data_IF_264072614172
#
_entry.id   IF_264072614172
#
_cell.length_a   1.000
_cell.length_b   1.000
_cell.length_c   1.000
_cell.angle_alpha   90.00
_cell.angle_beta   90.00
_cell.angle_gamma   90.00
#
_symmetry.space_group_name_H-M   'P 1'
#
loop_
_entity.id
_entity.type
_entity.pdbx_description
1 polymer ?
#
# COMPACT_ATOMS: atom_id res chain seq x y z
N UNK A 1 -62.87 -14.26 40.92
CA UNK A 1 -62.84 -13.53 39.27
C UNK A 1 -61.12 -12.83 39.53
N UNK A 2 -59.92 -13.32 39.85
CA UNK A 2 -59.27 -13.29 39.94
C UNK A 2 -57.77 -14.14 39.98
N UNK A 3 -57.88 -14.70 38.62
CA UNK A 3 -56.87 -16.09 38.77
C UNK A 3 -57.00 -15.78 37.21
N UNK A 4 -56.84 -14.85 36.03
CA UNK A 4 -56.79 -14.78 34.94
C UNK A 4 -55.83 -13.78 34.04
N UNK A 5 -55.10 -13.01 35.25
CA UNK A 5 -54.90 -11.81 34.68
C UNK A 5 -52.94 -11.69 34.64
N UNK A 6 -52.45 -13.28 35.38
CA UNK A 6 -50.76 -13.26 35.79
C UNK A 6 -49.78 -14.10 34.82
N UNK A 7 -50.82 -14.23 33.82
CA UNK A 7 -49.92 -15.29 32.81
C UNK A 7 -49.90 -14.50 31.46
N UNK A 8 -50.39 -13.49 31.58
CA UNK A 8 -50.28 -12.45 29.59
C UNK A 8 -48.66 -11.78 29.82
N UNK A 9 -48.14 -11.64 31.31
CA UNK A 9 -47.24 -10.37 31.47
C UNK A 9 -46.02 -11.35 31.19
N UNK A 10 -45.65 -12.66 31.98
CA UNK A 10 -44.57 -13.28 31.57
C UNK A 10 -44.30 -13.88 29.99
N UNK A 11 -45.30 -13.37 28.81
CA UNK A 11 -44.86 -14.17 27.42
C UNK A 11 -44.19 -12.55 26.32
N UNK A 12 -44.24 -11.47 27.19
CA UNK A 12 -43.31 -10.72 26.61
C UNK A 12 -42.05 -9.95 26.77
N UNK A 13 -41.57 -10.60 27.87
CA UNK A 13 -40.41 -10.42 28.39
C UNK A 13 -39.41 -11.60 28.00
N UNK A 14 -39.83 -12.80 27.05
CA UNK A 14 -39.22 -13.97 26.64
C UNK A 14 -38.40 -13.35 25.28
N UNK A 15 -39.16 -12.53 24.52
CA UNK A 15 -39.03 -11.85 23.13
C UNK A 15 -37.80 -10.96 22.97
N UNK A 16 -37.83 -9.93 24.13
CA UNK A 16 -36.38 -9.04 24.20
C UNK A 16 -35.09 -9.69 24.39
N UNK A 17 -34.80 -10.32 24.93
CA UNK A 17 -33.74 -11.46 25.49
C UNK A 17 -32.92 -12.22 24.61
N UNK A 18 -33.86 -12.26 22.95
CA UNK A 18 -32.92 -13.05 22.04
C UNK A 18 -31.95 -12.55 21.34
N UNK A 19 -32.01 -11.09 21.53
CA UNK A 19 -31.43 -9.88 20.29
C UNK A 19 -29.81 -9.52 20.71
N UNK A 20 -29.45 -10.22 21.59
CA UNK A 20 -28.14 -9.77 22.14
C UNK A 20 -27.06 -10.86 22.50
N UNK A 21 -26.99 -11.99 21.85
CA UNK A 21 -26.12 -12.89 21.51
C UNK A 21 -25.67 -13.25 19.99
N UNK A 22 -25.09 -12.12 19.50
CA UNK A 22 -24.43 -11.90 18.37
C UNK A 22 -23.11 -11.98 18.73
N UNK A 23 -22.52 -13.27 18.62
CA UNK A 23 -20.86 -13.37 19.30
C UNK A 23 -20.44 -12.19 18.75
N UNK A 24 -19.03 -11.36 19.37
CA UNK A 24 -18.45 -10.12 18.93
C UNK A 24 -17.46 -11.01 17.77
N UNK A 25 -17.56 -10.21 16.46
CA UNK A 25 -16.91 -10.39 15.48
C UNK A 25 -15.34 -10.12 15.75
N UNK A 26 -14.43 -11.28 15.29
CA UNK A 26 -13.03 -10.80 15.78
C UNK A 26 -12.43 -10.70 14.04
N UNK A 27 -11.70 -9.27 13.69
CA UNK A 27 -10.83 -9.51 12.48
C UNK A 27 -9.37 -9.05 12.77
N UNK A 28 -8.71 -10.16 12.17
CA UNK A 28 -7.20 -9.78 12.43
C UNK A 28 -6.90 -9.25 11.11
N UNK A 29 -5.85 -8.25 11.42
CA UNK A 29 -5.48 -7.37 10.57
C UNK A 29 -4.27 -6.75 10.66
N UNK A 30 -3.16 -7.62 9.57
CA UNK A 30 -2.05 -7.82 9.44
C UNK A 30 -1.58 -5.83 8.89
N UNK A 31 -0.64 -5.41 9.54
CA UNK A 31 -0.07 -4.35 8.88
C UNK A 31 1.77 -4.22 8.79
N UNK A 32 2.11 -4.50 7.56
CA UNK A 32 3.63 -4.86 7.01
C UNK A 32 4.43 -3.48 7.22
N UNK A 33 4.14 -2.95 8.23
CA UNK A 33 4.81 -1.92 9.02
C UNK A 33 5.04 -1.70 10.81
N UNK A 34 5.73 -0.89 11.21
CA UNK A 34 5.95 -0.71 12.93
C UNK A 34 4.92 -0.27 13.19
N UNK A 35 4.50 -0.01 14.45
CA UNK A 35 3.64 1.24 15.05
C UNK A 35 4.20 2.09 15.16
N UNK A 36 4.54 3.13 14.90
CA UNK A 36 4.81 4.19 14.98
C UNK A 36 4.09 5.90 15.25
N UNK A 37 4.25 6.43 16.14
CA UNK A 37 2.79 7.86 16.49
C UNK A 37 2.88 8.47 15.27
N UNK A 38 3.70 9.12 14.51
CA UNK A 38 4.17 9.77 13.82
C UNK A 38 3.66 9.76 12.09
N UNK A 39 3.79 8.42 11.64
CA UNK A 39 3.57 7.66 10.43
C UNK A 39 2.15 7.99 10.25
N UNK A 40 1.98 8.74 9.08
CA UNK A 40 0.18 8.44 8.94
C UNK A 40 -0.07 7.25 8.26
N UNK A 41 0.69 6.17 8.02
CA UNK A 41 -0.38 5.40 7.54
C UNK A 41 -0.41 4.48 9.19
N UNK A 42 0.33 4.81 10.21
CA UNK A 42 -0.26 3.57 11.42
C UNK A 42 -1.04 4.82 11.95
N UNK A 43 -1.16 5.88 12.03
CA UNK A 43 -2.51 7.17 12.47
C UNK A 43 -3.37 6.54 12.09
N UNK A 44 -3.54 6.73 10.35
CA UNK A 44 -4.56 5.94 9.63
C UNK A 44 -5.27 4.68 10.53
N UNK A 45 -4.68 3.55 10.48
CA UNK A 45 -4.60 2.27 10.79
C UNK A 45 -5.87 2.24 12.09
N UNK A 46 -5.16 2.95 12.96
CA UNK A 46 -5.39 3.11 14.30
C UNK A 46 -6.57 3.77 14.36
N UNK A 47 -6.83 5.26 13.48
CA UNK A 47 -8.45 5.16 13.24
C UNK A 47 -9.40 5.19 12.49
N UNK A 48 -8.84 3.95 12.01
CA UNK A 48 -9.33 2.93 11.28
C UNK A 48 -10.36 1.75 12.35
N UNK A 49 -9.65 1.53 12.94
CA UNK A 49 -9.44 0.37 14.03
C UNK A 49 -10.62 1.16 15.35
N UNK A 50 -10.41 2.32 15.39
CA UNK A 50 -10.93 2.70 16.08
C UNK A 50 -12.83 3.43 16.08
N UNK A 51 -12.92 3.71 15.07
CA UNK A 51 -13.88 4.30 14.34
C UNK A 51 -14.70 2.53 13.82
N UNK A 52 -14.01 1.65 13.61
CA UNK A 52 -14.86 0.22 13.15
C UNK A 52 -15.45 -0.18 14.78
N UNK A 53 -14.52 -0.19 15.93
CA UNK A 53 -14.79 -0.75 17.27
C UNK A 53 -16.19 0.47 17.52
N UNK A 54 -15.51 1.72 17.67
CA UNK A 54 -16.64 2.40 17.79
C UNK A 54 -18.42 2.45 17.19
N UNK A 55 -18.32 2.30 15.87
CA UNK A 55 -19.61 2.34 15.55
C UNK A 55 -20.10 0.77 15.59
N UNK A 56 -19.51 -0.12 15.37
CA UNK A 56 -20.07 -1.36 15.87
C UNK A 56 -20.45 -1.48 17.33
N UNK A 57 -20.16 -0.28 18.19
CA UNK A 57 -20.67 -0.79 19.50
C UNK A 57 -20.43 -1.55 20.51
N UNK A 58 -18.92 -1.94 19.79
CA UNK A 58 -17.52 -3.22 20.20
C UNK A 58 -18.39 -4.65 19.85
N UNK A 59 -19.10 -4.35 18.88
CA UNK A 59 -19.41 -6.13 17.94
C UNK A 59 -18.44 -6.42 17.10
N UNK A 60 -17.76 -5.40 16.61
CA UNK A 60 -16.47 -5.91 16.17
C UNK A 60 -15.17 -5.29 16.40
N UNK A 61 -14.36 -6.67 17.01
CA UNK A 61 -12.94 -6.30 17.52
C UNK A 61 -12.21 -6.40 16.37
N UNK A 62 -11.12 -5.25 16.12
CA UNK A 62 -9.86 -5.55 15.42
C UNK A 62 -8.67 -5.70 15.98
N UNK A 63 -7.89 -6.69 15.84
CA UNK A 63 -6.89 -6.87 16.14
C UNK A 63 -5.67 -7.05 15.25
N UNK A 64 -4.81 -5.93 15.58
CA UNK A 64 -3.55 -5.34 14.87
C UNK A 64 -2.38 -6.18 14.85
N UNK A 65 -1.98 -6.44 14.16
CA UNK A 65 -0.28 -7.40 14.02
C UNK A 65 0.92 -6.55 13.47
N UNK A 66 1.59 -5.79 13.84
CA UNK A 66 2.48 -4.76 13.17
C UNK A 66 3.29 -6.12 13.06
N UNK A 67 4.00 -5.72 11.56
CA UNK A 67 5.44 -6.67 11.17
C UNK A 67 5.20 -7.72 11.68
N UNK A 68 5.01 -8.85 12.11
CA UNK A 68 5.06 -10.11 12.87
C UNK A 68 4.29 -10.67 12.13
N UNK A 69 3.83 -10.36 10.84
CA UNK A 69 2.82 -11.47 10.11
C UNK A 69 3.48 -11.82 8.41
N UNK A 70 4.72 -11.41 8.21
CA UNK A 70 5.26 -11.33 6.89
C UNK A 70 5.18 -10.27 6.29
N UNK A 71 5.59 -9.99 5.52
CA UNK A 71 5.57 -8.92 4.01
C UNK A 71 4.70 -9.16 3.29
N UNK A 72 4.32 -7.96 2.40
CA UNK A 72 3.06 -7.64 1.83
C UNK A 72 3.00 -9.30 0.93
N UNK A 73 4.02 -9.90 -0.15
CA UNK A 73 3.26 -10.98 -0.89
C UNK A 73 2.67 -12.15 0.59
N UNK A 74 3.38 -12.19 1.37
CA UNK A 74 2.82 -13.46 2.42
C UNK A 74 1.66 -12.80 3.15
N UNK A 75 1.29 -11.74 3.57
CA UNK A 75 0.04 -11.44 4.28
C UNK A 75 -1.02 -11.08 3.42
N UNK A 76 -0.69 -10.99 1.86
CA UNK A 76 -1.87 -11.18 0.82
C UNK A 76 -2.67 -11.87 0.06
N UNK A 77 -1.48 -13.34 0.31
CA UNK A 77 -1.45 -14.58 0.28
C UNK A 77 -2.42 -15.55 1.45
N UNK A 78 -2.13 -14.81 2.60
CA UNK A 78 -3.03 -15.22 3.87
C UNK A 78 -4.54 -14.42 3.80
N UNK A 79 -4.61 -13.28 3.22
CA UNK A 79 -5.54 -12.82 2.93
C UNK A 79 -6.60 -13.50 1.86
N UNK A 80 -6.23 -14.17 1.19
CA UNK A 80 -6.87 -15.08 -0.19
C UNK A 80 -6.99 -15.98 0.13
N UNK A 81 -6.20 -16.89 1.43
CA UNK A 81 -6.71 -17.79 2.01
C UNK A 81 -7.32 -18.44 2.94
N UNK A 82 -7.98 -17.33 3.44
CA UNK A 82 -8.84 -16.72 4.73
C UNK A 82 -8.32 -17.08 5.74
N UNK A 83 -6.45 -17.61 6.24
CA UNK A 83 -6.22 -17.40 7.47
C UNK A 83 -6.11 -16.13 8.09
N UNK A 84 -6.13 -15.07 7.22
CA UNK A 84 -6.10 -13.58 7.54
C UNK A 84 -7.22 -12.75 7.23
N UNK A 85 -8.07 -11.85 7.90
CA UNK A 85 -9.08 -11.69 7.48
C UNK A 85 -9.06 -10.05 6.70
N UNK A 86 -7.92 -9.31 6.91
CA UNK A 86 -7.24 -8.33 6.30
C UNK A 86 -6.49 -7.68 6.49
N UNK A 87 -5.56 -7.06 5.02
CA UNK A 87 -4.24 -6.57 5.84
C UNK A 87 -4.34 -5.28 4.80
N UNK A 88 -3.27 -4.63 5.34
CA UNK A 88 -2.64 -3.79 4.45
C UNK A 88 -1.16 -4.24 3.69
N UNK A 89 -1.08 -4.15 2.40
CA UNK A 89 -0.50 -4.50 1.44
C UNK A 89 0.12 -3.81 0.18
N UNK A 90 1.21 -3.77 -0.56
CA UNK A 90 1.68 -2.87 -1.09
C UNK A 90 1.38 -3.67 -2.45
N UNK A 91 0.45 -2.01 -3.41
CA UNK A 91 0.52 -2.60 -5.05
C UNK A 91 1.62 -3.32 -5.81
N UNK A 92 2.98 -3.67 -5.71
CA UNK A 92 3.70 -3.90 -5.77
C UNK A 92 3.63 -5.24 -6.35
N UNK A 93 2.96 -5.95 -5.11
CA UNK A 93 2.96 -7.64 -4.74
C UNK A 93 1.87 -8.36 -5.68
N UNK A 94 0.88 -7.32 -5.88
CA UNK A 94 -0.50 -7.61 -6.23
C UNK A 94 -0.37 -8.54 -7.94
N UNK A 95 0.52 -7.87 -8.88
CA UNK A 95 0.89 -8.53 -10.12
C UNK A 95 1.07 -9.90 -9.64
N UNK A 96 1.25 -10.56 -8.82
CA UNK A 96 1.28 -12.27 -8.27
C UNK A 96 0.19 -12.76 -8.13
N UNK A 97 -0.83 -11.94 -7.60
CA UNK A 97 -1.95 -12.13 -7.92
C UNK A 97 -3.15 -12.23 -8.89
N UNK A 98 -2.72 -11.21 -9.63
CA UNK A 98 -3.93 -10.78 -10.59
C UNK A 98 -2.52 -9.72 -11.77
N UNK A 99 -2.46 -10.17 -12.88
CA UNK A 99 -1.20 -9.70 -13.59
C UNK A 99 -1.51 -8.17 -14.16
N UNK A 100 -2.93 -8.13 -14.55
CA UNK A 100 -2.89 -6.69 -14.53
C UNK A 100 -2.59 -5.49 -13.91
N UNK A 101 -2.47 -5.73 -12.28
CA UNK A 101 -2.28 -4.74 -11.48
C UNK A 101 -0.50 -4.25 -11.38
N UNK A 102 0.63 -5.31 -12.33
CA UNK A 102 2.00 -4.98 -12.70
C UNK A 102 1.92 -3.20 -13.28
N UNK A 103 0.58 -2.73 -14.21
CA UNK A 103 1.24 -1.94 -14.78
C UNK A 103 0.88 -0.62 -14.18
N UNK A 104 0.87 -0.31 -12.33
CA UNK A 104 0.69 0.18 -11.86
C UNK A 104 2.44 0.87 -11.54
N UNK A 105 3.01 -0.01 -11.60
CA UNK A 105 4.47 0.35 -11.31
C UNK A 105 5.08 0.74 -13.05
N UNK A 106 4.63 1.09 -13.27
CA UNK A 106 5.16 2.09 -14.80
C UNK A 106 6.14 2.86 -14.27
N UNK A 107 7.52 2.97 -14.71
CA UNK A 107 8.14 4.28 -14.13
C UNK A 107 7.65 5.43 -14.41
N UNK A 108 7.41 6.53 -13.78
CA UNK A 108 6.98 8.20 -14.05
C UNK A 108 6.01 7.71 -14.90
N UNK A 109 4.86 6.90 -14.59
CA UNK A 109 3.84 7.22 -14.31
C UNK A 109 2.98 8.54 -14.45
N UNK A 110 2.86 8.57 -13.45
CA UNK A 110 2.41 9.63 -12.53
C UNK A 110 3.30 11.15 -12.23
N UNK A 111 3.06 12.28 -12.97
CA UNK A 111 3.82 13.26 -12.48
C UNK A 111 3.49 14.37 -11.31
N UNK A 112 2.69 13.57 -10.37
CA UNK A 112 2.25 14.43 -9.12
C UNK A 112 1.39 13.17 -8.51
N UNK A 113 1.30 13.97 -7.26
CA UNK A 113 0.38 12.91 -6.11
C UNK A 113 -0.56 13.25 -6.20
N UNK A 114 -1.34 14.40 -6.21
CA UNK A 114 -2.71 14.73 -7.23
C UNK A 114 -3.24 14.22 -8.44
N UNK A 115 -2.22 13.59 -9.37
CA UNK A 115 -2.72 12.95 -10.47
C UNK A 115 -2.83 11.42 -10.24
N UNK A 116 -2.11 11.28 -9.80
CA UNK A 116 -2.12 9.72 -8.76
C UNK A 116 -3.22 9.44 -7.92
N UNK A 117 -3.40 10.01 -7.22
CA UNK A 117 -4.84 10.52 -6.40
C UNK A 117 -6.13 10.49 -7.39
N UNK A 118 -6.19 11.62 -8.20
CA UNK A 118 -7.72 11.73 -9.08
C UNK A 118 -7.12 9.88 -9.78
N UNK A 119 -6.42 9.17 -10.06
CA UNK A 119 -6.07 7.82 -10.64
C UNK A 119 -6.44 7.08 -9.67
N UNK A 120 -6.32 6.71 -8.11
CA UNK A 120 -6.68 5.91 -7.64
C UNK A 120 -8.41 5.93 -7.35
N UNK A 121 -8.61 6.76 -7.04
CA UNK A 121 -10.16 7.50 -7.19
C UNK A 121 -10.86 7.57 -8.00
N UNK A 122 -10.44 6.82 -9.50
CA UNK A 122 -11.32 7.12 -10.97
C UNK A 122 -11.78 5.78 -10.86
N UNK A 123 -12.75 6.03 -11.57
CA UNK A 123 -13.31 4.66 -12.61
C UNK A 123 -12.98 3.33 -12.75
N UNK A 124 -11.67 4.06 -13.50
CA UNK A 124 -10.60 3.00 -14.20
C UNK A 124 -10.21 1.66 -12.55
N UNK A 125 -9.89 2.39 -11.55
CA UNK A 125 -9.01 1.95 -10.59
C UNK A 125 -9.97 1.05 -9.86
N UNK A 126 -11.40 1.51 -9.66
CA UNK A 126 -12.69 1.04 -9.32
C UNK A 126 -12.79 -0.54 -10.20
N UNK A 127 -12.64 -0.21 -11.23
CA UNK A 127 -12.92 -1.75 -12.20
C UNK A 127 -11.82 -3.18 -12.26
N UNK A 128 -10.63 -2.25 -12.16
CA UNK A 128 -9.26 -3.20 -12.01
C UNK A 128 -9.55 -3.59 -10.73
N UNK A 129 -9.75 -3.40 -9.41
CA UNK A 129 -10.06 -3.89 -8.19
C UNK A 129 -10.89 -4.61 -7.76
N UNK A 130 -11.70 -4.39 -8.78
CA UNK A 130 -13.19 -6.02 -9.01
C UNK A 130 -13.09 -6.88 -9.93
N UNK A 131 -12.29 -6.46 -11.01
CA UNK A 131 -11.61 -7.63 -11.86
C UNK A 131 -10.62 -8.60 -10.87
N UNK A 132 -9.71 -7.59 -10.27
CA UNK A 132 -8.98 -8.65 -9.06
C UNK A 132 -9.70 -9.15 -7.80
N UNK A 133 -10.86 -9.13 -7.63
CA UNK A 133 -11.53 -9.45 -6.78
C UNK A 133 -12.26 -10.85 -6.84
N UNK A 134 -12.67 -10.17 -8.44
CA UNK A 134 -13.10 -11.79 -8.98
C UNK A 134 -12.71 -13.03 -9.26
N UNK A 135 -11.44 -12.59 -9.41
CA UNK A 135 -10.26 -13.59 -10.00
C UNK A 135 -9.90 -14.20 -9.16
N UNK A 136 -9.48 -13.29 -7.26
CA UNK A 136 -8.45 -13.84 -6.27
C UNK A 136 -9.60 -14.08 -5.39
N UNK A 137 -10.66 -13.64 -5.36
CA UNK A 137 -11.17 -13.10 -4.17
C UNK A 137 -10.93 -12.20 -3.21
N UNK A 138 -9.60 -11.58 -3.63
CA UNK A 138 -9.45 -10.60 -2.20
C UNK A 138 -10.19 -9.03 -2.99
N UNK A 139 -10.99 -8.67 -1.95
CA UNK A 139 -11.44 -7.54 -1.99
C UNK A 139 -10.45 -6.40 -1.64
N UNK A 140 -10.35 -4.98 -2.26
CA UNK A 140 -10.13 -3.98 -1.52
C UNK A 140 -11.13 -2.95 -1.59
N UNK A 141 -10.60 -2.64 -0.54
CA UNK A 141 -11.52 -1.67 0.55
C UNK A 141 -11.19 -0.20 0.51
N UNK A 142 -10.02 0.12 0.40
CA UNK A 142 -9.67 1.49 0.26
C UNK A 142 -8.12 1.38 -0.65
N UNK A 143 -7.44 2.40 -1.10
CA UNK A 143 -6.06 3.14 -1.55
C UNK A 143 -5.55 3.95 -0.47
N UNK A 144 -4.69 3.69 -0.15
CA UNK A 144 -3.76 4.80 0.28
C UNK A 144 -2.00 5.34 -0.22
N UNK A 145 -1.47 6.54 -0.19
CA UNK A 145 -0.17 6.88 -0.92
C UNK A 145 0.55 6.03 0.30
N UNK A 146 1.63 5.37 -0.22
CA UNK A 146 3.10 5.19 -0.18
C UNK A 146 4.04 6.28 -0.16
N UNK A 147 3.57 7.24 -1.58
CA UNK A 147 4.73 8.68 -2.04
C UNK A 147 5.69 8.05 -3.31
N UNK A 148 6.17 9.04 -3.95
CA UNK A 148 6.78 8.84 -4.69
C UNK A 148 8.01 7.95 -4.13
N UNK A 149 8.71 7.13 -4.65
CA UNK A 149 9.91 6.30 -4.17
C UNK A 149 10.87 6.94 -4.64
N UNK A 150 12.02 6.82 -4.29
CA UNK A 150 13.47 7.27 -4.20
C UNK A 150 14.58 6.36 -3.84
N UNK A 151 15.83 6.30 -4.18
CA UNK A 151 16.88 5.30 -4.25
C UNK A 151 17.66 5.88 -2.89
N UNK A 152 18.08 4.99 -2.32
CA UNK A 152 19.02 4.96 -1.48
C UNK A 152 20.11 3.69 -1.25
N UNK A 153 21.18 4.60 -0.87
CA UNK A 153 22.66 3.19 -1.07
C UNK A 153 24.01 3.62 -0.03
N UNK A 154 24.86 2.98 0.53
CA UNK A 154 25.78 3.09 0.96
C UNK A 154 26.96 3.44 0.04
N UNK A 155 26.90 3.08 -1.00
CA UNK A 155 27.93 3.77 -2.26
C UNK A 155 28.85 4.74 -2.85
N UNK A 156 27.86 5.37 -3.03
CA UNK A 156 27.87 6.31 -4.03
C UNK A 156 26.52 7.51 -4.00
N UNK A 157 26.57 8.39 -4.43
CA UNK A 157 25.99 9.64 -5.18
C UNK A 157 25.45 8.67 -6.31
N UNK A 158 24.06 8.87 -6.41
CA UNK A 158 23.02 8.63 -8.01
C UNK A 158 22.65 9.62 -8.55
N UNK A 159 23.29 10.09 -9.75
CA UNK A 159 22.60 11.40 -10.28
C UNK A 159 21.83 11.13 -12.29
N UNK A 160 22.90 9.65 -12.48
CA UNK A 160 22.65 9.29 -13.92
C UNK A 160 22.27 7.56 -13.26
N UNK A 161 21.33 7.50 -14.63
CA UNK A 161 21.61 5.96 -14.99
C UNK A 161 22.44 5.19 -14.83
N UNK A 162 23.99 5.59 -15.24
CA UNK A 162 25.30 4.66 -14.94
C UNK A 162 25.43 5.03 -13.76
N UNK A 163 25.22 5.93 -12.79
CA UNK A 163 25.63 5.23 -11.81
C UNK A 163 25.21 4.66 -10.83
N UNK A 164 23.92 3.71 -11.27
CA UNK A 164 23.41 2.37 -10.75
C UNK A 164 24.69 1.35 -10.99
N UNK A 165 24.77 1.25 -12.23
CA UNK A 165 25.80 0.04 -12.65
C UNK A 165 26.61 -0.69 -11.65
N UNK A 166 26.11 -1.88 -11.44
CA UNK A 166 26.56 -3.15 -10.32
C UNK A 166 26.45 -2.76 -8.80
N UNK A 167 25.43 -1.64 -8.61
CA UNK A 167 24.57 -1.82 -7.34
C UNK A 167 24.06 -2.80 -7.10
N UNK A 168 24.13 -3.03 -5.93
CA UNK A 168 23.05 -4.42 -5.34
C UNK A 168 22.06 -4.13 -4.79
N UNK A 169 21.00 -4.11 -5.82
CA UNK A 169 19.75 -2.70 -4.68
C UNK A 169 18.58 -3.84 -4.23
N UNK A 170 18.08 -3.84 -3.15
CA UNK A 170 16.73 -4.64 -2.14
C UNK A 170 15.82 -3.91 -3.44
N UNK A 171 14.76 -5.27 -3.83
CA UNK A 171 13.20 -4.54 -4.75
C UNK A 171 12.42 -5.26 -3.19
N UNK A 172 11.38 -5.10 -3.68
CA UNK A 172 10.23 -5.85 -3.26
C UNK A 172 10.15 -6.65 -3.98
N UNK A 173 9.60 -8.00 -3.72
CA UNK A 173 9.04 -9.23 -3.92
C UNK A 173 8.15 -8.87 -5.38
N UNK A 174 8.49 -7.98 -6.51
CA UNK A 174 7.90 -7.91 -7.76
C UNK A 174 8.75 -7.90 -8.72
N UNK A 175 8.43 -8.34 -9.70
CA UNK A 175 9.19 -9.09 -10.97
C UNK A 175 9.65 -7.48 -11.79
N UNK A 176 8.67 -6.89 -11.68
CA UNK A 176 8.60 -5.12 -12.14
C UNK A 176 9.86 -4.46 -11.49
N UNK A 177 9.97 -4.49 -10.25
CA UNK A 177 11.01 -3.53 -9.59
C UNK A 177 12.21 -4.12 -9.81
N UNK A 178 12.32 -5.95 -10.20
CA UNK A 178 13.23 -5.86 -10.68
C UNK A 178 13.70 -5.95 -12.34
N UNK A 179 12.97 -5.79 -12.87
CA UNK A 179 12.89 -5.39 -14.22
C UNK A 179 13.80 -3.85 -14.33
N UNK A 180 12.62 -3.24 -13.52
CA UNK A 180 13.28 -1.89 -13.25
C UNK A 180 14.83 -1.36 -12.57
N UNK A 181 15.20 -2.28 -12.03
CA UNK A 181 16.53 -2.15 -11.28
C UNK A 181 17.61 -3.05 -12.31
N UNK A 182 17.15 -3.73 -13.41
CA UNK A 182 18.20 -4.47 -14.45
C UNK A 182 18.32 -3.24 -15.78
N UNK A 183 17.25 -2.59 -16.01
CA UNK A 183 17.28 -2.00 -16.77
C UNK A 183 18.00 -0.46 -16.75
N UNK A 184 18.47 -0.41 -15.47
CA UNK A 184 19.57 0.72 -14.86
C UNK A 184 20.69 0.17 -14.43
N UNK A 185 21.04 -1.16 -15.09
CA UNK A 185 22.48 -1.73 -14.65
C UNK A 185 22.55 -2.09 -13.65
N UNK A 186 21.60 -2.34 -12.31
CA UNK A 186 21.72 -2.54 -10.81
C UNK A 186 21.60 -4.36 -10.96
N UNK A 187 22.30 -4.82 -10.03
CA UNK A 187 21.89 -6.32 -9.62
C UNK A 187 20.49 -6.42 -8.63
N UNK A 188 19.22 -6.83 -8.66
CA UNK A 188 18.27 -6.44 -8.20
C UNK A 188 18.03 -7.50 -6.82
N UNK A 189 17.81 -7.96 -6.12
CA UNK A 189 17.49 -8.82 -5.00
C UNK A 189 16.18 -8.61 -4.48
N UNK A 190 15.30 -9.41 -4.33
CA UNK A 190 13.82 -9.61 -3.77
C UNK A 190 13.35 -9.95 -2.55
N UNK A 191 13.71 -8.87 -1.64
CA UNK A 191 13.71 -9.45 -0.12
C UNK A 191 12.66 -8.52 0.41
N UNK A 192 11.39 -9.52 1.89
CA UNK A 192 10.38 -9.36 2.18
C UNK A 192 10.72 -7.76 3.16
N UNK A 193 10.19 -6.94 3.46
CA UNK A 193 10.05 -5.54 3.86
C UNK A 193 10.78 -6.05 5.69
N UNK A 194 10.01 -6.89 5.98
CA UNK A 194 11.13 -7.26 7.39
C UNK A 194 12.48 -7.46 7.57
N UNK A 195 12.93 -8.39 6.03
CA UNK A 195 14.20 -8.47 6.29
C UNK A 195 14.89 -7.75 5.73
N UNK A 196 14.41 -6.50 5.28
CA UNK A 196 15.06 -5.79 4.36
C UNK A 196 16.24 -4.42 5.41
N UNK A 197 15.90 -4.05 6.40
CA UNK A 197 16.52 -3.69 7.56
C UNK A 197 18.04 -4.40 7.75
N UNK A 198 18.14 -5.49 8.16
CA UNK A 198 18.78 -6.66 8.16
C UNK A 198 19.86 -6.85 7.27
N UNK A 199 19.05 -6.81 6.12
CA UNK A 199 19.92 -6.82 4.47
C UNK A 199 20.68 -5.46 4.27
N UNK A 200 20.30 -4.19 4.88
CA UNK A 200 21.07 -3.26 4.35
C UNK A 200 22.25 -2.76 5.53
N UNK A 201 22.18 -3.45 6.80
CA UNK A 201 22.89 -3.47 8.27
C UNK A 201 24.04 -4.19 7.41
N UNK A 202 23.84 -5.87 7.15
CA UNK A 202 24.94 -6.70 6.62
C UNK A 202 25.12 -6.85 5.23
N UNK A 203 25.01 -5.66 4.14
CA UNK A 203 25.69 -5.35 3.37
C UNK A 203 25.35 -6.36 2.05
N UNK A 204 24.34 -7.20 2.95
CA UNK A 204 23.74 -8.01 1.31
C UNK A 204 23.74 -7.15 0.47
N UNK A 205 22.79 -6.58 0.55
CA UNK A 205 22.57 -5.09 -0.50
C UNK A 205 23.47 -4.27 -0.07
N UNK A 206 23.75 -3.05 -1.15
CA UNK A 206 24.24 -1.68 -1.12
C UNK A 206 23.17 -0.73 -0.93
N UNK A 207 21.87 -1.08 -1.23
CA UNK A 207 20.71 -0.14 -1.27
C UNK A 207 19.44 -0.38 -1.69
N UNK A 208 18.38 0.41 -1.67
CA UNK A 208 17.00 0.45 -1.93
C UNK A 208 16.09 1.42 -2.09
N UNK A 209 14.95 1.20 -2.65
CA UNK A 209 14.02 2.27 -2.86
C UNK A 209 13.28 2.53 -2.18
N UNK A 210 12.47 3.44 -1.92
CA UNK A 210 11.15 3.75 -1.14
C UNK A 210 11.16 5.25 -1.12
N UNK A 211 9.64 5.66 -0.82
CA UNK A 211 9.31 6.76 -0.41
C UNK A 211 9.99 7.69 0.77
N UNK A 212 10.56 8.85 0.71
CA UNK A 212 11.05 9.32 1.92
C UNK A 212 10.56 9.53 3.09
N UNK A 213 9.26 9.32 3.41
CA UNK A 213 8.48 9.07 4.55
C UNK A 213 8.91 7.81 5.24
N UNK A 214 8.93 6.71 4.12
CA UNK A 214 9.42 5.53 4.88
C UNK A 214 11.15 5.37 5.25
N UNK A 215 11.77 5.58 4.47
CA UNK A 215 13.24 6.28 4.55
C UNK A 215 12.92 6.58 5.68
N UNK A 216 12.69 7.95 6.41
CA UNK A 216 12.17 8.15 7.42
C UNK A 216 12.15 7.25 8.59
N UNK A 217 10.49 6.72 8.63
CA UNK A 217 10.29 6.27 9.96
C UNK A 217 10.80 5.32 10.10
N UNK A 218 11.23 4.24 9.04
CA UNK A 218 11.81 2.47 9.22
C UNK A 218 13.36 3.03 9.40
N UNK A 219 13.79 4.12 9.54
CA UNK A 219 15.14 4.26 9.83
C UNK A 219 16.21 3.68 9.22
N UNK A 220 16.07 3.95 7.85
CA UNK A 220 17.12 3.58 6.46
C UNK A 220 17.99 4.17 6.61
N UNK A 221 17.68 5.62 6.92
CA UNK A 221 18.90 6.40 6.96
C UNK A 221 19.97 6.26 7.92
N UNK A 222 20.02 5.75 8.65
CA UNK A 222 20.64 4.95 9.61
C UNK A 222 21.94 4.10 9.14
N UNK A 223 21.98 3.48 8.27
CA UNK A 223 21.94 2.24 7.17
C UNK A 223 22.95 2.75 5.48
N UNK A 224 22.16 3.63 5.50
CA UNK A 224 21.88 4.42 4.05
C UNK A 224 23.00 5.94 4.09
N UNK A 225 23.98 6.31 2.97
CA UNK A 225 25.21 7.14 3.39
C UNK A 225 24.30 7.94 2.10
N UNK A 226 23.36 7.39 1.04
CA UNK A 226 23.24 8.52 0.14
C UNK A 226 21.68 8.44 -0.43
N UNK A 227 21.10 9.42 -1.06
CA UNK A 227 19.52 9.32 -1.05
C UNK A 227 19.49 10.25 -2.40
N UNK A 228 19.06 9.83 -3.51
CA UNK A 228 18.75 10.41 -4.57
C UNK A 228 16.93 10.25 -4.48
N UNK A 229 16.48 11.75 -4.97
CA UNK A 229 15.50 12.02 -4.65
C UNK A 229 15.03 12.10 -6.34
N UNK A 230 14.71 10.97 -6.81
CA UNK A 230 14.30 10.68 -8.28
C UNK A 230 12.83 10.49 -8.79
N UNK A 231 12.31 9.66 -8.15
CA UNK A 231 10.59 10.24 -7.58
C UNK A 231 9.94 8.99 -9.20
N UNK A 232 11.12 7.80 -9.04
CA UNK A 232 11.04 6.93 -10.67
C UNK A 232 9.80 6.07 -10.39
N UNK A 233 8.92 5.72 -8.99
CA UNK A 233 7.55 5.27 -9.31
C UNK A 233 6.93 5.41 -8.56
N UNK A 234 5.80 5.97 -8.54
CA UNK A 234 4.52 6.54 -7.25
C UNK A 234 3.93 4.84 -6.49
N UNK A 235 4.59 4.67 -5.14
CA UNK A 235 3.94 3.65 -4.70
C UNK A 235 2.39 3.77 -4.03
N UNK A 236 1.65 2.76 -3.98
CA UNK A 236 0.29 2.62 -3.29
C UNK A 236 0.17 1.81 -1.83
N UNK A 237 -0.50 2.12 -1.11
CA UNK A 237 -0.69 0.72 -0.45
C UNK A 237 -2.62 0.43 -0.36
N UNK A 238 -2.70 -0.84 -0.10
CA UNK A 238 -4.09 -1.38 0.13
C UNK A 238 -4.57 -1.61 1.09
N UNK A 239 -5.48 -1.54 1.51
CA UNK A 239 -6.14 -2.13 2.31
C UNK A 239 -7.36 -3.23 1.57
N UNK A 240 -7.05 -4.52 1.79
CA UNK A 240 -7.16 -5.94 1.18
C UNK A 240 -7.96 -6.61 2.42
N UNK A 241 -9.42 -7.19 1.69
CA UNK A 241 -10.14 -8.28 2.66
C UNK A 241 -10.43 -9.25 2.00
N UNK A 242 -10.08 -10.55 2.40
CA UNK A 242 -10.88 -11.47 2.17
C UNK A 242 -12.49 -11.30 1.70
N UNK A 243 -12.91 -11.64 0.68
CA UNK A 243 -13.81 -11.69 0.16
C UNK A 243 -15.31 -12.31 0.70
N UNK A 244 -14.95 -13.29 0.95
CA UNK A 244 -16.29 -14.38 1.76
C UNK A 244 -16.26 -14.40 2.82
N UNK A 245 -14.90 -13.76 3.69
CA UNK A 245 -15.77 -13.28 4.86
C UNK A 245 -16.28 -11.87 5.14
N UNK A 246 -15.29 -11.08 3.89
CA UNK A 246 -16.27 -10.09 4.44
C UNK A 246 -17.65 -9.87 3.62
N UNK A 247 -18.14 -10.83 2.64
CA UNK A 247 -19.55 -11.32 2.80
C UNK A 247 -20.11 -12.09 3.50
N UNK A 248 -19.54 -12.59 4.60
CA UNK A 248 -20.36 -13.23 5.48
C UNK A 248 -20.82 -12.67 6.74
N UNK A 249 -20.35 -11.05 6.72
CA UNK A 249 -20.61 -10.14 7.45
C UNK A 249 -21.88 -9.39 7.56
N UNK A 250 -22.86 -8.78 8.44
CA UNK A 250 -24.11 -7.88 7.95
C UNK A 250 -23.66 -7.21 7.70
N UNK A 251 -24.72 -6.56 6.64
CA UNK A 251 -25.00 -5.41 5.81
C UNK A 251 -24.07 -4.06 6.22
N UNK A 252 -24.50 -3.97 8.15
CA UNK A 252 -24.13 -2.67 8.91
C UNK A 252 -22.89 -2.85 9.06
N UNK A 253 -21.93 -4.58 9.56
CA UNK A 253 -20.64 -4.21 9.47
C UNK A 253 -20.06 -4.32 8.41
N UNK A 254 -20.32 -4.78 7.29
CA UNK A 254 -19.53 -4.23 5.85
C UNK A 254 -19.44 -2.66 5.45
N UNK A 255 -20.44 -1.82 6.08
CA UNK A 255 -20.28 -0.33 5.41
C UNK A 255 -19.59 0.02 6.55
N UNK A 256 -19.70 -0.24 8.09
CA UNK A 256 -18.58 0.21 8.96
C UNK A 256 -17.60 -0.15 9.09
N UNK A 257 -16.93 -0.99 8.31
CA UNK A 257 -15.72 -1.46 8.10
C UNK A 257 -15.23 -0.73 6.80
N UNK A 258 -16.44 -0.31 5.61
CA UNK A 258 -15.96 -0.22 4.15
C UNK A 258 -15.37 1.53 4.70
N UNK A 259 -16.42 2.27 5.99
CA UNK A 259 -15.91 3.48 6.04
C UNK A 259 -15.30 3.64 6.84
N UNK A 260 -14.55 3.24 7.74
CA UNK A 260 -13.41 2.86 8.81
C UNK A 260 -12.21 2.94 7.37
N UNK A 261 -12.30 2.16 6.40
CA UNK A 261 -10.73 1.92 5.57
C UNK A 261 -10.92 3.09 4.40
N UNK A 262 -12.01 3.76 4.11
CA UNK A 262 -12.24 5.17 3.80
C UNK A 262 -11.21 6.41 4.65
N UNK A 263 -11.97 6.07 6.42
CA UNK A 263 -10.96 6.99 7.00
C UNK A 263 -9.64 7.38 7.24
N UNK A 264 -8.88 5.73 7.27
CA UNK A 264 -7.30 5.51 6.93
C UNK A 264 -6.89 5.92 5.69
N UNK A 265 -7.50 6.08 4.56
CA UNK A 265 -6.86 6.15 3.41
C UNK A 265 -6.70 7.88 3.14
N UNK A 266 -7.92 8.82 3.88
CA UNK A 266 -7.85 10.07 3.94
C UNK A 266 -6.70 10.24 4.96
N UNK A 267 -6.97 9.90 6.18
CA UNK A 267 -6.11 10.47 7.26
C UNK A 267 -4.20 10.02 6.68
N UNK A 268 -3.64 8.73 5.73
CA UNK A 268 -2.77 8.41 5.28
C UNK A 268 -2.45 9.55 4.20
N UNK A 269 -3.29 9.59 3.41
CA UNK A 269 -2.78 10.53 2.29
C UNK A 269 -2.69 11.98 2.73
N UNK A 270 -3.15 12.46 3.72
CA UNK A 270 -3.20 14.08 4.25
C UNK A 270 -1.76 14.16 4.65
N UNK A 271 -1.43 13.15 5.75
CA UNK A 271 -0.04 13.17 6.39
C UNK A 271 0.84 12.67 5.61
N UNK A 272 0.79 11.75 4.75
CA UNK A 272 2.15 11.63 3.72
C UNK A 272 2.34 12.68 2.95
N UNK A 273 1.36 13.30 2.21
CA UNK A 273 2.27 14.49 1.64
C UNK A 273 2.32 15.45 2.63
N UNK A 274 1.78 15.92 3.53
CA UNK A 274 2.28 17.16 4.78
C UNK A 274 4.18 16.46 5.13
N UNK A 275 4.21 15.03 5.29
CA UNK A 275 5.30 14.73 6.10
C UNK A 275 6.83 14.47 4.81
N UNK A 276 6.18 14.06 3.36
CA UNK A 276 7.03 13.94 2.35
C UNK A 276 8.41 14.77 2.62
N UNK A 277 8.14 16.09 2.23
CA UNK A 277 9.07 17.11 2.46
C UNK A 277 9.78 17.80 3.44
N UNK A 278 9.30 16.76 4.63
CA UNK A 278 10.10 17.35 6.31
C UNK A 278 11.20 15.98 6.40
N UNK A 279 10.18 14.51 6.07
CA UNK A 279 11.34 13.77 5.94
C UNK A 279 12.85 13.57 5.12
N UNK A 280 12.60 14.44 4.11
CA UNK A 280 13.69 14.39 3.56
C UNK A 280 14.74 15.54 3.60
N UNK A 281 14.43 16.50 4.23
CA UNK A 281 15.15 17.67 5.23
C UNK A 281 15.54 16.35 6.76
N UNK A 282 14.88 15.80 6.92
CA UNK A 282 15.57 15.50 8.40
C UNK A 282 16.21 14.28 7.95
N UNK A 283 15.98 13.48 6.73
CA UNK A 283 17.04 12.58 6.34
C UNK A 283 18.56 13.22 5.94
N UNK A 284 18.67 14.17 5.39
CA UNK A 284 19.97 15.12 5.13
C UNK A 284 20.18 15.66 6.69
N UNK A 285 19.68 16.86 8.05
CA UNK A 285 19.90 16.71 8.73
C UNK A 285 20.66 15.58 9.75
N UNK A 286 20.37 14.31 9.28
CA UNK A 286 20.56 13.16 10.33
C UNK A 286 21.83 12.64 9.12
N UNK A 287 22.57 13.70 8.50
CA UNK A 287 23.76 12.79 7.91
C UNK A 287 24.25 12.30 6.50
N UNK A 288 22.72 11.95 5.77
CA UNK A 288 22.76 11.19 4.57
C UNK A 288 23.01 12.45 3.12
N UNK A 289 23.75 12.28 2.25
CA UNK A 289 24.10 13.05 1.34
C UNK A 289 22.58 13.00 0.53
N UNK A 290 21.67 14.02 0.32
CA UNK A 290 20.41 14.00 -0.14
C UNK A 290 20.79 15.35 -1.70
N UNK A 291 20.41 13.98 -2.89
CA UNK A 291 20.10 14.91 -4.36
C UNK A 291 19.73 14.57 -4.74
N UNK A 292 18.73 15.81 -5.08
CA UNK A 292 17.19 16.38 -5.34
C UNK A 292 17.25 16.10 -6.84
N UNK A 293 16.90 15.42 -7.62
CA UNK A 293 17.39 14.98 -9.55
C UNK A 293 16.72 16.25 -9.91
N UNK A 294 17.32 16.76 -10.60
CA UNK A 294 16.94 17.72 -11.78
C UNK A 294 15.50 17.36 -12.54
N UNK A 295 14.61 17.50 -13.62
CA UNK A 295 14.09 17.54 -14.12
C UNK A 295 14.53 16.94 -15.51
N UNK A 296 15.87 17.17 -16.04
CA UNK A 296 16.80 16.53 -16.93
C UNK A 296 17.25 15.26 -16.47
N UNK A 297 17.65 15.24 -14.97
CA UNK A 297 17.94 13.75 -14.67
C UNK A 297 17.18 12.89 -13.91
N UNK A 298 15.77 13.69 -13.97
CA UNK A 298 14.80 12.12 -14.03
C UNK A 298 14.77 11.96 -15.63
N UNK A 299 14.51 12.55 -16.66
CA UNK A 299 13.99 12.58 -17.50
C UNK A 299 15.32 11.12 -18.54
N UNK A 300 16.65 11.13 -17.95
CA UNK A 300 17.66 10.33 -18.55
C UNK A 300 17.16 8.62 -17.74
N UNK A 301 16.64 9.15 -16.19
CA UNK A 301 15.96 7.62 -16.00
C UNK A 301 15.11 6.92 -16.59
N UNK A 302 14.10 8.08 -16.52
CA UNK A 302 12.59 7.81 -17.37
C UNK A 302 12.74 6.85 -18.83
N UNK A 303 13.90 7.48 -19.58
CA UNK A 303 14.40 6.72 -20.85
C UNK A 303 15.21 5.29 -21.04
N UNK A 304 15.61 5.43 -19.39
CA UNK A 304 16.71 4.56 -19.68
C UNK A 304 15.57 3.10 -19.14
N UNK A 305 14.35 3.42 -18.34
CA UNK A 305 13.72 2.46 -17.59
C UNK A 305 12.44 2.30 -18.20
N UNK A 306 12.07 3.54 -18.62
CA UNK A 306 10.09 3.27 -18.72
C UNK A 306 10.15 2.19 -19.81
N UNK A 307 10.17 2.29 -21.42
CA UNK A 307 9.84 1.44 -22.11
C UNK A 307 10.47 -0.05 -22.09
N UNK A 308 11.70 -0.34 -21.31
CA UNK A 308 11.84 -1.51 -21.06
C UNK A 308 10.83 -2.28 -20.16
N UNK A 309 10.48 -1.49 -18.98
CA UNK A 309 9.73 -2.33 -17.72
C UNK A 309 8.07 -2.11 -18.71
N UNK A 310 7.53 -0.96 -19.37
CA UNK A 310 6.53 -1.31 -20.33
C UNK A 310 6.68 -2.21 -20.95
N UNK A 311 7.47 -2.73 -21.97
CA UNK A 311 7.83 -4.14 -22.36
C UNK A 311 7.28 -5.29 -21.81
N UNK A 312 8.30 -5.61 -20.65
CA UNK A 312 7.91 -6.35 -20.05
C UNK A 312 6.67 -6.48 -18.99
N UNK A 313 5.91 -5.72 -18.59
CA UNK A 313 4.33 -5.30 -18.33
C UNK A 313 3.55 -6.20 -19.47
N UNK A 314 3.77 -5.64 -20.51
CA UNK A 314 2.85 -5.73 -21.83
C UNK A 314 3.08 -7.47 -21.79
N UNK A 315 4.47 -8.07 -21.73
CA UNK A 315 4.55 -10.00 -21.75
C UNK A 315 3.91 -10.56 -20.72
N UNK A 316 3.56 -10.07 -19.38
CA UNK A 316 2.67 -10.96 -18.52
C UNK A 316 1.06 -10.51 -18.45
N UNK A 317 0.88 -9.11 -18.62
CA UNK A 317 -0.29 -8.66 -18.42
C UNK A 317 -1.32 -8.47 -19.79
N UNK A 318 -0.30 -8.23 -20.69
CA UNK A 318 -1.00 -8.08 -22.10
C UNK A 318 -0.86 -6.64 -22.49
N UNK A 319 -0.48 -5.97 -24.02
CA UNK A 319 -0.47 -4.48 -24.15
C UNK A 319 -1.57 -3.51 -24.07
N UNK A 320 -2.97 -4.39 -23.99
CA UNK A 320 -3.83 -3.80 -24.06
C UNK A 320 -4.07 -3.31 -22.26
N UNK A 321 -3.70 -3.79 -21.47
CA UNK A 321 -3.92 -4.07 -20.47
C UNK A 321 -2.73 -2.19 -19.83
N UNK A 322 -1.68 -2.30 -20.44
CA UNK A 322 -0.64 -1.22 -20.32
C UNK A 322 -1.26 -0.08 -20.85
N UNK A 323 -2.18 0.16 -22.05
CA UNK A 323 -2.60 0.94 -22.78
C UNK A 323 -3.71 1.57 -21.91
N UNK A 324 -4.69 0.69 -21.34
CA UNK A 324 -5.94 1.05 -20.38
C UNK A 324 -5.20 1.76 -19.50
N UNK A 325 -3.96 1.36 -18.56
CA UNK A 325 -3.23 2.34 -17.86
C UNK A 325 -3.18 3.47 -18.47
N UNK A 326 -2.06 3.90 -19.19
CA UNK A 326 -1.47 4.56 -19.58
C UNK A 326 -2.56 5.92 -19.72
N UNK A 327 -3.73 5.31 -20.62
CA UNK A 327 -4.56 6.31 -20.83
C UNK A 327 -5.38 6.76 -19.62
N UNK A 328 -5.84 5.91 -18.83
CA UNK A 328 -6.16 6.23 -17.54
C UNK A 328 -5.40 7.43 -16.65
N UNK A 329 -4.40 7.14 -16.56
CA UNK A 329 -3.23 8.02 -15.83
C UNK A 329 -3.20 9.24 -16.91
N UNK A 330 -3.32 9.24 -18.35
CA UNK A 330 -3.56 10.93 -18.83
C UNK A 330 -4.87 11.59 -18.71
N UNK A 331 -5.87 10.50 -18.59
CA UNK A 331 -7.55 11.16 -18.20
C UNK A 331 -7.31 11.48 -16.71
N UNK A 332 -6.70 11.14 -15.39
CA UNK A 332 -6.19 11.56 -14.44
C UNK A 332 -5.74 13.41 -14.28
N UNK A 333 -4.77 13.03 -15.22
CA UNK A 333 -3.62 14.44 -15.32
C UNK A 333 -4.11 15.40 -15.92
N UNK A 334 -5.59 15.19 -17.22
CA UNK A 334 -6.07 16.67 -17.55
C UNK A 334 -7.26 16.76 -16.68
N UNK A 335 -7.84 15.62 -15.77
CA UNK A 335 -8.59 15.88 -14.47
C UNK A 335 -7.78 16.84 -13.54
N UNK A 336 -6.56 16.96 -13.12
CA UNK A 336 -5.89 18.35 -12.49
C UNK A 336 -5.22 19.19 -12.83
N UNK A 337 -5.23 18.99 -14.50
CA UNK A 337 -4.17 20.22 -14.64
C UNK A 337 -5.19 21.15 -15.69
N UNK A 338 -6.13 20.52 -16.63
CA UNK A 338 -6.94 21.03 -17.82
C UNK A 338 -5.83 20.98 -18.50
N UNK A 339 -5.86 19.97 -19.83
CA UNK A 339 -5.50 19.62 -21.19
C UNK A 339 -4.52 18.67 -20.84
#
# INVERSE_FOLDING_TARGET
MFRTLALAAATTLALAGSALAQGKVQLRFSVGANDHPTDGMAVGIKAMKDYIEFKSNGQIEVRLFWNTMGGSLQVTEAVKNGTLDFALTDDSVLGSFHKPMQAFQIPYLFPSSAVAWEFMNGRFMKEMTEEMRKATGIRTLALSENGFRNLTNSRRPIKTPDDMKGLKMRTMQSQVYVAFMQSLGAAATPIAWPETMPALKTNVVDGQENASTTVWDAKIYEVQKFMSVNEHIYGMHLIIFNDAKFNSLSPDHQKIIQEGARLHAQTANSRKAFDAMAATENIRKAGVEVHVNTPTEKELFRKASQQAVVDFIATQAGKDVVDKVLAAAEEARKAVYGN
#
